data_IF_910697718718
#
_entry.id   IF_910697718718
#
_cell.length_a   1.000
_cell.length_b   1.000
_cell.length_c   1.000
_cell.angle_alpha   90.00
_cell.angle_beta   90.00
_cell.angle_gamma   90.00
#
_symmetry.space_group_name_H-M   'P 1'
#
loop_
_entity.id
_entity.type
_entity.pdbx_description
1 polymer ?
#
# COMPACT_ATOMS: atom_id res chain seq x y z
N UNK A 1 16.57 -2.45 2.70
CA UNK A 1 15.92 -3.59 3.30
C UNK A 1 16.38 -4.85 3.76
N UNK A 2 15.66 -5.54 4.57
CA UNK A 2 16.54 -6.80 4.16
C UNK A 2 15.82 -8.08 3.88
N UNK A 3 16.71 -9.11 3.59
CA UNK A 3 16.96 -10.33 2.55
C UNK A 3 15.37 -11.04 3.66
N UNK A 4 14.42 -11.81 3.01
CA UNK A 4 13.29 -12.34 3.79
C UNK A 4 13.13 -13.60 3.65
N UNK A 5 13.90 -14.10 2.35
CA UNK A 5 13.53 -15.08 1.50
C UNK A 5 12.26 -15.60 1.48
N UNK A 6 12.37 -16.99 2.09
CA UNK A 6 10.96 -17.63 1.68
C UNK A 6 9.63 -17.10 2.77
N UNK A 7 9.82 -16.44 3.80
CA UNK A 7 8.88 -16.11 4.46
C UNK A 7 7.19 -15.57 4.33
N UNK A 8 6.98 -14.69 3.34
CA UNK A 8 5.96 -14.78 2.71
C UNK A 8 5.47 -15.42 2.02
N UNK A 9 6.31 -17.23 1.53
CA UNK A 9 5.57 -18.29 1.11
C UNK A 9 4.85 -18.83 2.22
N UNK A 10 4.82 -18.63 4.17
CA UNK A 10 4.60 -19.32 4.73
C UNK A 10 3.79 -18.47 5.15
N UNK A 11 3.56 -16.72 5.35
CA UNK A 11 2.23 -16.19 5.40
C UNK A 11 0.76 -16.13 4.54
N UNK A 12 1.78 -16.72 3.27
CA UNK A 12 0.37 -16.82 2.07
C UNK A 12 -0.11 -18.25 2.05
N UNK A 13 0.39 -18.98 2.63
CA UNK A 13 -0.50 -20.54 3.16
C UNK A 13 -1.16 -20.18 3.76
N UNK A 14 -1.43 -19.44 5.17
CA UNK A 14 -2.34 -19.04 6.11
C UNK A 14 -3.50 -18.63 5.45
N UNK A 15 -2.92 -16.99 4.78
CA UNK A 15 -3.89 -16.29 4.14
C UNK A 15 -4.72 -16.37 2.83
N UNK A 16 -4.35 -17.25 2.09
CA UNK A 16 -4.85 -17.48 0.74
C UNK A 16 -6.17 -18.28 0.72
N UNK A 17 -6.60 -18.82 1.48
CA UNK A 17 -8.03 -19.09 1.77
C UNK A 17 -9.32 -18.18 1.96
N UNK A 18 -8.38 -16.84 2.52
CA UNK A 18 -9.61 -15.86 2.90
C UNK A 18 -9.12 -14.95 1.46
N UNK A 19 -9.11 -14.73 0.71
CA UNK A 19 -9.07 -13.74 -0.97
C UNK A 19 -10.33 -13.72 -1.10
N UNK A 20 -11.11 -14.53 -1.22
CA UNK A 20 -12.68 -14.01 -1.04
C UNK A 20 -13.53 -13.33 0.09
N UNK A 21 -13.49 -13.32 1.05
CA UNK A 21 -13.89 -13.13 1.80
C UNK A 21 -14.59 -12.06 2.33
N UNK A 22 -13.17 -11.14 1.98
CA UNK A 22 -13.61 -9.49 1.47
C UNK A 22 -14.82 -8.50 3.02
N UNK A 23 -14.31 -9.46 4.02
CA UNK A 23 -15.12 -8.88 5.41
C UNK A 23 -14.67 -7.66 5.67
N UNK A 24 -13.22 -7.43 5.63
CA UNK A 24 -12.51 -6.17 5.89
C UNK A 24 -11.47 -5.50 4.90
N UNK A 25 -11.74 -4.07 4.45
CA UNK A 25 -10.98 -4.13 3.14
C UNK A 25 -9.02 -3.95 4.23
N UNK A 26 -9.09 -3.68 5.14
CA UNK A 26 -8.10 -4.05 6.28
C UNK A 26 -7.16 -5.25 5.69
N UNK A 27 -8.07 -6.25 5.99
CA UNK A 27 -7.31 -7.42 5.99
C UNK A 27 -7.35 -8.02 4.25
N UNK A 28 -8.10 -7.24 3.45
CA UNK A 28 -7.52 -7.57 1.70
C UNK A 28 -6.59 -7.06 1.41
N UNK A 29 -6.10 -5.82 1.87
CA UNK A 29 -4.96 -5.18 1.53
C UNK A 29 -3.76 -5.96 1.66
N UNK A 30 -3.64 -6.60 3.34
CA UNK A 30 -2.88 -7.53 4.29
C UNK A 30 -2.47 -8.74 3.90
N UNK A 31 -3.85 -9.51 3.23
CA UNK A 31 -3.36 -10.66 2.00
C UNK A 31 -3.11 -10.50 1.00
N UNK A 32 -3.66 -9.22 0.59
CA UNK A 32 -2.73 -9.13 -1.23
C UNK A 32 -1.30 -8.59 -1.01
N UNK A 33 -0.67 -8.36 0.36
CA UNK A 33 0.34 -7.92 0.64
C UNK A 33 1.41 -8.82 0.97
N UNK A 34 0.85 -10.22 1.20
CA UNK A 34 1.01 -11.31 1.07
C UNK A 34 1.61 -12.47 -0.11
N UNK A 35 0.36 -12.08 -0.93
CA UNK A 35 0.84 -12.74 -1.96
C UNK A 35 1.43 -11.77 -3.25
N UNK A 36 1.56 -10.47 -3.14
CA UNK A 36 2.57 -9.96 -3.73
C UNK A 36 3.95 -9.96 -3.48
N UNK A 37 3.86 -10.18 -2.15
CA UNK A 37 5.62 -10.28 -1.22
C UNK A 37 5.89 -12.09 -1.46
N UNK A 38 5.14 -13.42 -1.80
CA UNK A 38 5.44 -14.11 -2.13
C UNK A 38 5.70 -14.65 -3.81
N UNK A 39 5.11 -13.31 -4.81
CA UNK A 39 5.00 -13.53 -6.26
C UNK A 39 3.78 -13.99 -7.04
N UNK A 40 3.11 -14.90 -5.92
CA UNK A 40 1.81 -15.63 -6.14
C UNK A 40 1.06 -14.23 -7.05
N UNK A 41 0.95 -14.22 -8.48
CA UNK A 41 0.14 -13.74 -9.20
C UNK A 41 -0.96 -14.10 -9.10
N UNK A 42 -1.21 -15.06 -9.05
CA UNK A 42 -2.65 -16.31 -9.38
C UNK A 42 -3.66 -15.93 -7.94
N UNK A 43 -2.77 -15.36 -6.98
CA UNK A 43 -3.82 -14.89 -5.35
C UNK A 43 -3.86 -13.70 -5.68
N UNK A 44 -3.22 -12.95 -6.24
CA UNK A 44 -2.96 -11.25 -6.18
C UNK A 44 -4.54 -11.23 -7.34
N UNK A 45 -4.25 -11.69 -8.43
CA UNK A 45 -5.52 -11.58 -9.39
C UNK A 45 -6.83 -12.37 -8.75
N UNK A 46 -6.56 -13.07 -8.44
CA UNK A 46 -8.03 -13.92 -7.45
C UNK A 46 -8.86 -12.72 -6.30
N UNK A 47 -8.22 -12.10 -5.85
CA UNK A 47 -8.50 -11.20 -4.49
C UNK A 47 -9.32 -9.97 -5.25
N UNK A 48 -7.95 -9.23 -6.59
CA UNK A 48 -8.35 -7.56 -6.46
C UNK A 48 -9.94 -8.08 -7.97
N UNK A 49 -9.89 -9.63 -8.52
CA UNK A 49 -11.18 -9.73 -8.96
C UNK A 49 -12.43 -9.74 -8.48
N UNK A 50 -11.95 -10.39 -7.57
CA UNK A 50 -13.52 -10.78 -6.78
C UNK A 50 -14.04 -9.35 -5.98
N UNK A 51 -12.97 -8.53 -4.83
CA UNK A 51 -13.09 -7.56 -4.29
C UNK A 51 -13.79 -6.75 -5.87
N UNK A 52 -13.38 -6.52 -6.80
CA UNK A 52 -13.91 -5.48 -8.14
C UNK A 52 -15.31 -5.79 -8.27
N UNK A 53 -15.60 -6.99 -8.27
CA UNK A 53 -17.11 -7.66 -8.81
C UNK A 53 -17.89 -7.20 -7.43
N UNK A 54 -17.29 -7.68 -6.54
CA UNK A 54 -18.53 -6.71 -5.15
C UNK A 54 -18.65 -5.57 -5.12
N UNK A 55 -17.55 -4.53 -5.51
CA UNK A 55 -17.68 -3.67 -5.41
C UNK A 55 -18.66 -2.82 -6.77
N UNK A 56 -18.83 -3.77 -7.55
CA UNK A 56 -20.02 -2.94 -8.80
C UNK A 56 -21.55 -3.27 -8.11
N UNK A 57 -21.54 -4.05 -7.33
CA UNK A 57 -22.88 -4.49 -6.76
C UNK A 57 -23.41 -2.86 -5.54
N UNK A 58 -24.45 -2.44 -5.80
CA UNK A 58 -24.94 -1.28 -4.85
C UNK A 58 -24.67 -2.75 -3.09
N UNK A 59 -24.20 -2.31 -2.10
CA UNK A 59 -23.87 -2.68 -1.18
C UNK A 59 -24.18 -1.77 0.33
N UNK A 60 -25.38 -2.52 1.20
CA UNK A 60 -26.19 -1.73 2.20
C UNK A 60 -24.78 -1.88 3.54
N UNK A 61 -23.74 -2.57 3.35
CA UNK A 61 -22.49 -3.09 4.35
C UNK A 61 -21.60 -2.00 3.73
N UNK A 62 -21.58 -1.04 5.35
CA UNK A 62 -20.21 -0.49 5.43
C UNK A 62 -19.08 0.02 4.75
N UNK A 63 -18.40 -1.59 4.97
CA UNK A 63 -17.32 -1.80 4.55
C UNK A 63 -16.70 -2.02 3.40
N UNK A 64 -17.74 -2.71 2.53
CA UNK A 64 -18.12 -2.92 0.71
C UNK A 64 -18.41 -1.53 0.48
N UNK A 65 -19.28 -0.65 0.90
CA UNK A 65 -19.53 0.62 0.21
C UNK A 65 -17.94 1.47 0.04
N UNK A 66 -17.10 1.27 0.80
CA UNK A 66 -15.68 1.40 0.67
C UNK A 66 -15.04 1.58 -0.19
N UNK A 67 -14.92 0.29 -0.75
CA UNK A 67 -14.21 -0.53 -1.91
C UNK A 67 -13.82 0.15 -3.43
N UNK A 68 -14.81 0.64 -3.69
CA UNK A 68 -14.68 1.58 -5.28
C UNK A 68 -13.74 2.69 -4.84
N UNK A 69 -14.13 3.18 -3.64
CA UNK A 69 -13.39 4.60 -3.46
C UNK A 69 -12.13 4.52 -2.66
N UNK A 70 -12.18 3.35 -1.41
CA UNK A 70 -10.56 3.66 -1.07
C UNK A 70 -10.07 1.88 -0.75
N UNK A 71 -10.56 0.72 -0.82
CA UNK A 71 -10.23 -0.23 -1.13
C UNK A 71 -9.83 -0.75 -1.90
N UNK A 72 -10.43 -0.78 -3.63
CA UNK A 72 -9.56 -0.52 -4.87
C UNK A 72 -8.40 -0.12 -5.19
N UNK A 73 -8.33 1.25 -4.88
CA UNK A 73 -7.37 2.14 -5.59
C UNK A 73 -6.00 1.89 -4.32
N UNK A 74 -6.03 1.42 -3.39
CA UNK A 74 -5.42 0.88 -2.15
C UNK A 74 -4.69 -0.38 -2.77
N UNK A 75 -5.85 -1.34 -3.07
CA UNK A 75 -4.91 -2.88 -3.45
C UNK A 75 -4.16 -2.54 -4.66
N UNK A 76 -5.04 -2.27 -5.75
CA UNK A 76 -4.24 -1.37 -6.62
C UNK A 76 -2.94 -0.58 -6.96
N UNK A 77 -2.68 0.32 -5.74
CA UNK A 77 -1.23 1.06 -5.89
C UNK A 77 -0.65 -0.15 -5.34
N UNK A 78 -0.99 -0.62 -4.49
CA UNK A 78 -0.33 -1.87 -4.17
C UNK A 78 0.77 -3.00 -4.98
N UNK A 79 -0.13 -3.22 -6.30
CA UNK A 79 0.18 -4.09 -7.48
C UNK A 79 1.31 -3.16 -8.29
N UNK A 80 1.10 -2.12 -8.72
CA UNK A 80 1.39 -0.74 -9.17
C UNK A 80 2.62 -0.67 -8.95
N UNK A 81 3.07 -0.88 -7.01
CA UNK A 81 4.05 -0.52 -7.07
C UNK A 81 5.02 -1.46 -6.80
N UNK A 82 4.71 -2.28 -6.64
CA UNK A 82 5.49 -3.93 -6.90
C UNK A 82 5.68 -4.37 -8.63
N UNK A 83 5.05 -3.52 -9.52
CA UNK A 83 4.97 -4.38 -10.84
C UNK A 83 6.16 -2.67 -11.23
N UNK A 84 6.71 -2.22 -10.46
CA UNK A 84 7.32 -1.00 -10.67
C UNK A 84 6.98 0.06 -11.06
N UNK A 85 5.69 0.55 -11.43
CA UNK A 85 4.89 1.25 -11.81
C UNK A 85 4.46 2.63 -10.63
N UNK A 86 5.51 2.92 -10.47
CA UNK A 86 5.81 3.59 -9.34
C UNK A 86 4.72 5.49 -9.13
N UNK A 87 4.65 5.81 -10.54
CA UNK A 87 4.01 7.19 -10.52
C UNK A 87 2.81 6.62 -10.56
N UNK A 88 1.96 5.50 -10.99
CA UNK A 88 0.87 4.88 -10.91
C UNK A 88 0.02 4.98 -9.37
N UNK A 89 1.01 3.84 -8.80
CA UNK A 89 1.01 3.96 -7.47
C UNK A 89 0.89 5.24 -6.76
N UNK A 90 1.78 5.97 -6.94
CA UNK A 90 1.41 7.59 -5.97
C UNK A 90 0.43 8.25 -6.48
N UNK A 91 -0.43 7.94 -7.49
CA UNK A 91 -2.03 8.73 -8.63
C UNK A 91 -3.11 7.73 -7.59
N UNK A 92 -2.90 6.83 -7.63
CA UNK A 92 -4.00 6.28 -6.52
C UNK A 92 -4.16 6.01 -5.14
N UNK A 93 -3.20 6.08 -4.61
CA UNK A 93 -2.96 6.42 -3.02
C UNK A 93 -2.63 7.73 -1.95
N UNK A 94 -2.55 8.69 -3.35
CA UNK A 94 -2.39 9.96 -2.32
C UNK A 94 -3.43 10.62 -2.24
N UNK A 95 -4.67 10.60 -3.76
CA UNK A 95 -5.75 11.24 -3.36
C UNK A 95 -6.73 10.56 -2.10
N UNK A 96 -6.38 9.50 -1.61
CA UNK A 96 -7.57 8.62 -0.46
C UNK A 96 -6.48 8.99 0.87
N UNK A 97 -5.28 9.24 0.65
CA UNK A 97 -4.47 8.70 1.77
C UNK A 97 -4.63 9.43 3.30
N UNK A 98 -5.69 10.68 3.72
CA UNK A 98 -6.69 10.63 4.68
C UNK A 98 -7.53 10.13 5.49
N UNK A 99 -8.36 9.62 4.46
CA UNK A 99 -9.49 8.60 4.20
C UNK A 99 -9.52 7.15 4.85
N UNK A 100 -7.88 6.81 4.17
CA UNK A 100 -7.64 5.61 4.76
C UNK A 100 -7.55 4.93 6.49
N UNK A 101 -8.26 5.91 6.89
CA UNK A 101 -8.61 5.37 8.60
C UNK A 101 -9.58 4.98 8.08
N UNK A 102 -10.64 5.01 7.40
CA UNK A 102 -12.20 4.60 7.76
C UNK A 102 -12.05 3.17 7.42
N UNK A 103 -10.80 2.39 6.82
CA UNK A 103 -10.77 0.95 6.41
C UNK A 103 -10.45 0.26 7.58
N UNK A 104 -10.34 1.22 8.71
CA UNK A 104 -10.36 0.43 10.26
C UNK A 104 -8.97 -0.68 10.38
N UNK A 105 -8.80 -1.21 11.20
CA UNK A 105 -7.35 -1.73 11.40
C UNK A 105 -6.54 -1.12 12.63
N UNK A 106 -5.47 -1.73 13.08
CA UNK A 106 -4.20 -0.65 13.50
C UNK A 106 -3.82 0.17 12.89
N UNK A 107 -3.38 1.83 13.56
CA UNK A 107 -2.59 2.63 13.57
C UNK A 107 -1.43 2.14 12.75
N UNK A 108 -0.82 1.13 13.52
CA UNK A 108 1.04 0.60 13.37
C UNK A 108 0.53 0.30 11.94
N UNK A 109 -0.17 -0.95 11.64
CA UNK A 109 -0.12 -1.67 9.67
C UNK A 109 -0.45 -0.61 8.94
N UNK A 110 -1.53 0.46 9.08
CA UNK A 110 -1.95 1.28 8.44
C UNK A 110 -0.86 2.23 8.08
N UNK A 111 0.63 2.42 9.17
CA UNK A 111 1.34 3.03 8.27
C UNK A 111 2.17 2.38 7.63
N UNK A 112 1.91 1.17 7.05
CA UNK A 112 2.67 0.38 5.75
C UNK A 112 2.60 1.36 4.68
N UNK A 113 0.93 1.72 4.81
CA UNK A 113 0.25 2.45 3.24
C UNK A 113 1.02 3.93 2.98
N UNK A 114 1.07 4.47 3.94
CA UNK A 114 1.86 5.71 4.16
C UNK A 114 3.63 5.54 4.25
N UNK A 115 3.87 4.47 3.97
CA UNK A 115 5.21 4.18 3.98
C UNK A 115 5.46 3.82 2.58
N UNK A 116 4.35 3.06 2.13
CA UNK A 116 4.10 2.66 0.38
C UNK A 116 4.26 3.95 -0.70
N UNK A 117 3.20 4.57 0.13
CA UNK A 117 3.28 6.26 -0.70
C UNK A 117 4.35 6.70 -0.82
N UNK A 118 5.03 7.11 0.42
CA UNK A 118 6.54 7.74 0.11
C UNK A 118 7.77 7.01 -0.54
N UNK A 119 7.69 5.73 -0.49
CA UNK A 119 8.45 4.79 -1.71
C UNK A 119 8.21 4.88 -2.77
N UNK A 120 6.86 4.55 -3.68
CA UNK A 120 6.40 5.31 -4.76
C UNK A 120 6.53 6.19 -4.91
N UNK A 121 6.58 7.48 -4.32
CA UNK A 121 6.97 9.08 -4.50
C UNK A 121 8.68 9.51 -4.50
N UNK A 122 9.33 8.66 -4.17
CA UNK A 122 10.67 8.13 -3.94
C UNK A 122 11.34 7.63 -5.23
N UNK A 123 10.69 6.99 -5.97
CA UNK A 123 11.12 6.09 -6.91
C UNK A 123 10.38 6.18 -8.05
N UNK A 124 9.47 7.31 -8.19
CA UNK A 124 8.76 8.23 -9.63
C UNK A 124 9.59 8.61 -9.94
N UNK A 125 8.92 8.39 -11.61
CA UNK A 125 10.47 9.26 -12.71
C UNK A 125 9.42 10.92 -12.57
N UNK A 126 8.18 10.73 -12.09
CA UNK A 126 8.39 12.42 -12.01
C UNK A 126 8.72 13.19 -11.09
N UNK A 127 9.56 14.22 -11.28
CA UNK A 127 10.12 15.33 -10.42
C UNK A 127 9.29 15.69 -9.60
N UNK A 128 8.12 16.10 -9.86
CA UNK A 128 6.81 16.38 -8.69
C UNK A 128 6.40 15.74 -8.14
N UNK A 129 6.07 14.40 -8.40
CA UNK A 129 6.21 13.08 -7.03
C UNK A 129 7.18 12.91 -6.32
N UNK A 130 8.63 13.02 -7.09
CA UNK A 130 9.74 13.25 -6.02
C UNK A 130 10.17 13.93 -5.15
N UNK A 131 9.54 15.40 -5.63
CA UNK A 131 9.42 16.65 -4.55
C UNK A 131 8.40 16.07 -3.55
N UNK A 132 7.23 15.93 -3.73
CA UNK A 132 5.75 15.12 -3.19
C UNK A 132 6.75 14.15 -1.68
N UNK A 133 7.44 13.48 -2.53
CA UNK A 133 7.67 12.50 -1.36
C UNK A 133 8.96 13.08 -0.18
N UNK A 134 9.40 14.24 -0.83
CA UNK A 134 9.98 15.34 0.76
C UNK A 134 8.89 15.46 1.35
N UNK A 135 8.04 16.53 0.88
CA UNK A 135 6.72 16.69 1.93
C UNK A 135 6.12 15.70 2.60
N UNK A 136 5.83 14.91 2.45
CA UNK A 136 5.39 13.59 3.07
C UNK A 136 6.08 12.89 4.35
N UNK A 137 7.37 13.33 3.94
CA UNK A 137 8.38 12.92 4.75
C UNK A 137 8.41 14.03 6.03
N UNK A 138 8.66 15.04 5.46
CA UNK A 138 8.05 16.37 6.48
C UNK A 138 7.34 16.16 7.34
N UNK A 139 6.09 15.89 6.92
CA UNK A 139 4.76 15.65 7.21
C UNK A 139 5.23 14.24 8.56
N UNK A 140 5.56 13.10 7.90
CA UNK A 140 5.72 12.01 8.96
C UNK A 140 6.23 12.45 10.02
N UNK A 141 7.95 13.37 9.74
CA UNK A 141 8.91 14.21 10.64
C UNK A 141 8.06 14.62 11.89
N UNK A 142 6.96 15.51 11.66
CA UNK A 142 6.29 16.70 12.57
C UNK A 142 5.71 15.65 13.06
N UNK A 143 4.97 14.51 12.62
CA UNK A 143 3.49 13.84 13.29
C UNK A 143 4.24 12.05 13.92
N UNK A 144 5.39 11.58 14.00
CA UNK A 144 6.56 11.09 14.63
C UNK A 144 7.51 11.15 15.04
N UNK A 145 7.66 12.28 15.77
CA UNK A 145 9.14 12.30 15.86
C UNK A 145 10.05 11.25 16.65
N UNK A 146 11.44 11.26 16.10
CA UNK A 146 12.48 10.11 16.65
C UNK A 146 11.95 8.93 15.88
N UNK A 147 11.02 8.93 14.61
CA UNK A 147 11.31 7.36 14.07
C UNK A 147 12.49 7.20 13.22
N UNK A 148 12.93 6.00 13.81
CA UNK A 148 14.17 5.19 13.16
C UNK A 148 13.65 5.18 11.79
N UNK A 149 12.66 4.79 11.37
CA UNK A 149 11.94 4.51 10.11
C UNK A 149 12.10 5.60 9.52
N UNK A 150 11.09 6.93 10.14
CA UNK A 150 11.43 7.99 9.38
C UNK A 150 12.39 8.51 8.96
N UNK A 151 13.82 8.81 9.86
CA UNK A 151 15.26 9.05 9.46
C UNK A 151 15.48 7.98 8.26
N UNK A 152 15.16 6.52 8.51
CA UNK A 152 15.68 5.82 7.14
C UNK A 152 15.27 6.26 5.89
N UNK A 153 14.20 6.69 6.17
CA UNK A 153 13.32 7.15 4.74
C UNK A 153 13.76 8.30 4.25
N UNK A 154 14.02 9.56 5.26
CA UNK A 154 14.68 10.67 4.93
C UNK A 154 16.13 10.32 4.39
N UNK A 155 17.57 9.67 5.31
CA UNK A 155 18.59 9.50 4.49
C UNK A 155 18.55 8.47 2.70
N UNK A 156 17.65 8.28 2.67
CA UNK A 156 17.33 7.00 1.51
C UNK A 156 16.85 8.54 0.30
N UNK A 157 16.00 9.94 0.73
CA UNK A 157 15.49 10.17 0.04
C UNK A 157 16.66 11.14 -0.69
N UNK A 158 17.79 11.57 0.48
CA UNK A 158 18.78 12.50 0.30
C UNK A 158 19.80 11.84 -1.15
N UNK A 159 20.20 10.51 -0.64
CA UNK A 159 20.80 9.33 -1.11
C UNK A 159 20.54 9.66 -2.55
N UNK A 160 19.21 9.61 -3.35
CA UNK A 160 18.29 9.43 -4.47
C UNK A 160 19.13 10.70 -5.51
N UNK A 161 19.12 11.85 -4.52
CA UNK A 161 19.14 13.38 -4.71
C UNK A 161 20.48 13.97 -5.32
N UNK A 162 22.01 12.95 -4.38
CA UNK A 162 23.33 13.42 -4.65
C UNK A 162 23.69 12.52 -5.67
N UNK A 163 22.98 11.70 -6.37
CA UNK A 163 23.65 11.52 -7.85
C UNK A 163 22.77 11.12 -8.81
N UNK A 164 22.33 12.98 -9.04
CA UNK A 164 21.48 13.11 -10.14
C UNK A 164 22.05 14.89 -10.43
#
# INVERSE_FOLDING_TARGET
GVKLGDRWNNVLKLTKKHTKDHILLFNDVHILMSSLGAKDHKTTDELLTTLQELAKAPCEDHELSLAPSLGLPLCQAFVEFENGNCDKAVDLLYPIRYQLIQVGGSNAQRDVFSQLLIHAALNSKSQAKQNLARCLLRERDVMRPNSPMTERLIRKAAAVHSMA
#
